data_IF_263458273698
#
_entry.id   IF_263458273698
#
_cell.length_a   1.000
_cell.length_b   1.000
_cell.length_c   1.000
_cell.angle_alpha   90.00
_cell.angle_beta   90.00
_cell.angle_gamma   90.00
#
_symmetry.space_group_name_H-M   'P 1'
#
loop_
_entity.id
_entity.type
_entity.pdbx_description
1 polymer ?
#
# COMPACT_ATOMS: atom_id res chain seq x y z
N UNK A 1 26.85 38.31 6.87
CA UNK A 1 26.12 38.29 8.73
C UNK A 1 25.94 36.62 8.94
N UNK A 2 27.09 36.19 9.25
CA UNK A 2 28.12 35.53 10.57
C UNK A 2 27.37 34.59 11.49
N UNK A 3 27.30 33.22 11.20
CA UNK A 3 27.31 32.72 12.19
C UNK A 3 26.64 32.41 13.44
N UNK A 4 25.98 31.35 14.02
CA UNK A 4 26.34 30.32 15.01
C UNK A 4 25.81 29.06 14.60
N UNK A 5 26.57 28.17 14.83
CA UNK A 5 26.31 26.79 15.39
C UNK A 5 26.00 26.88 16.91
N UNK A 6 25.18 25.53 17.25
CA UNK A 6 25.87 24.71 18.31
C UNK A 6 24.63 23.59 18.77
N UNK A 7 25.44 22.21 19.11
CA UNK A 7 25.01 21.00 19.18
C UNK A 7 25.32 21.24 21.25
N UNK A 8 24.71 20.26 21.63
CA UNK A 8 24.54 19.84 22.76
C UNK A 8 23.47 19.13 23.66
N UNK A 9 23.69 17.86 23.53
CA UNK A 9 23.57 17.05 24.83
C UNK A 9 22.98 17.19 26.06
N UNK A 10 22.44 16.25 26.39
CA UNK A 10 22.27 16.11 28.11
C UNK A 10 22.35 14.66 28.54
N UNK A 11 23.54 14.39 29.15
CA UNK A 11 23.45 13.21 29.83
C UNK A 11 23.25 13.60 31.54
N UNK A 12 22.43 12.99 32.38
CA UNK A 12 22.48 12.97 33.84
C UNK A 12 21.85 12.08 34.73
N UNK A 13 22.29 11.18 34.95
CA UNK A 13 22.96 10.67 35.90
C UNK A 13 22.03 10.90 37.20
N UNK A 14 21.68 9.97 37.93
CA UNK A 14 21.58 9.78 39.62
C UNK A 14 21.75 8.31 40.23
N UNK A 15 22.78 7.42 40.58
CA UNK A 15 22.58 6.81 41.14
C UNK A 15 22.28 7.13 42.74
N UNK A 16 22.41 6.17 43.85
CA UNK A 16 23.28 4.76 44.33
C UNK A 16 23.31 3.57 44.91
N UNK A 17 24.04 2.73 44.91
CA UNK A 17 24.42 2.19 46.36
C UNK A 17 25.68 0.80 45.88
N UNK A 18 26.29 0.55 46.37
CA UNK A 18 27.49 -0.43 47.52
C UNK A 18 27.39 -1.70 47.27
N UNK A 19 28.20 -2.62 47.31
CA UNK A 19 29.36 -2.64 48.11
C UNK A 19 30.26 -3.95 47.85
N UNK A 20 31.81 -4.04 47.98
CA UNK A 20 32.33 -5.23 48.76
C UNK A 20 33.57 -5.69 47.46
N UNK A 21 34.38 -5.23 47.49
CA UNK A 21 35.82 -6.03 47.69
C UNK A 21 35.75 -7.37 47.06
N UNK A 22 37.18 -7.40 46.99
CA UNK A 22 38.83 -7.84 47.19
C UNK A 22 39.53 -8.06 46.27
N UNK A 23 41.08 -7.54 46.39
CA UNK A 23 42.36 -7.56 46.05
C UNK A 23 42.74 -8.82 45.18
N UNK A 24 43.77 -8.31 44.41
CA UNK A 24 45.16 -8.44 44.21
C UNK A 24 45.22 -10.16 43.27
N UNK A 25 46.37 -10.37 42.64
CA UNK A 25 47.58 -10.08 42.61
C UNK A 25 48.41 -10.11 41.22
N UNK A 26 49.43 -9.40 40.85
CA UNK A 26 50.12 -9.49 39.69
C UNK A 26 51.22 -10.81 38.76
N UNK A 27 51.34 -10.70 37.80
CA UNK A 27 52.67 -11.14 37.77
C UNK A 27 52.60 -10.84 35.73
N UNK A 28 53.67 -10.35 35.44
CA UNK A 28 54.63 -10.23 34.18
C UNK A 28 55.23 -12.04 33.86
N UNK A 29 55.26 -12.03 32.76
CA UNK A 29 56.62 -12.71 32.45
C UNK A 29 56.36 -12.31 30.85
N UNK A 30 57.22 -11.64 29.88
CA UNK A 30 58.20 -11.74 28.71
C UNK A 30 58.58 -12.97 28.35
N UNK A 31 58.17 -13.68 26.86
CA UNK A 31 59.51 -14.69 26.58
C UNK A 31 58.78 -14.45 24.80
N UNK A 32 59.87 -14.56 24.16
CA UNK A 32 60.46 -14.48 23.14
C UNK A 32 60.11 -15.52 21.90
N UNK A 33 59.63 -14.64 20.52
CA UNK A 33 60.16 -15.01 19.13
C UNK A 33 59.91 -16.16 19.12
N UNK A 34 58.82 -16.20 17.47
CA UNK A 34 59.47 -16.90 16.06
C UNK A 34 58.42 -16.38 15.05
N UNK A 35 59.55 -16.27 14.21
CA UNK A 35 59.04 -15.91 13.12
C UNK A 35 58.50 -17.19 12.15
N UNK A 36 57.37 -16.95 11.61
CA UNK A 36 57.34 -18.06 10.21
C UNK A 36 56.15 -17.12 9.14
N UNK A 37 57.24 -17.32 7.99
CA UNK A 37 56.00 -16.76 6.70
C UNK A 37 55.20 -17.46 6.65
N UNK A 38 54.06 -16.88 5.30
CA UNK A 38 53.42 -17.10 4.40
C UNK A 38 51.98 -17.32 4.30
N UNK A 39 51.34 -16.59 3.99
CA UNK A 39 49.96 -16.90 3.11
C UNK A 39 49.30 -17.69 3.32
N UNK A 40 48.04 -17.59 3.25
CA UNK A 40 46.81 -17.19 2.57
C UNK A 40 45.74 -16.40 2.83
N UNK A 41 44.73 -15.68 2.50
CA UNK A 41 43.48 -15.60 2.00
C UNK A 41 42.68 -16.31 2.11
N UNK A 42 41.62 -16.51 3.59
CA UNK A 42 41.04 -17.38 3.67
C UNK A 42 39.88 -16.90 3.80
N UNK A 43 39.50 -16.69 2.34
CA UNK A 43 37.89 -16.74 1.62
C UNK A 43 36.86 -17.31 2.07
N UNK A 44 36.62 -16.90 3.15
CA UNK A 44 35.25 -17.44 4.20
C UNK A 44 34.48 -18.27 2.97
N UNK A 45 34.47 -19.28 3.20
CA UNK A 45 33.18 -20.20 2.41
C UNK A 45 31.84 -19.62 2.79
N UNK A 46 30.94 -20.08 1.67
CA UNK A 46 30.06 -19.29 1.08
C UNK A 46 29.00 -19.92 2.07
N UNK A 47 27.96 -19.12 2.91
CA UNK A 47 26.98 -19.86 3.70
C UNK A 47 26.49 -21.32 2.94
N UNK A 48 26.11 -22.01 3.73
CA UNK A 48 25.31 -23.19 3.41
C UNK A 48 24.32 -23.22 1.71
N UNK A 49 25.18 -23.18 0.42
CA UNK A 49 24.22 -23.41 -0.30
C UNK A 49 22.90 -23.59 -0.55
N UNK A 50 21.59 -23.25 -0.60
CA UNK A 50 20.23 -23.86 -1.13
C UNK A 50 20.26 -24.85 -1.67
N UNK A 51 19.75 -25.97 -1.36
CA UNK A 51 19.74 -27.19 -2.11
C UNK A 51 18.79 -26.81 -3.49
N UNK A 52 19.89 -26.21 -4.36
CA UNK A 52 19.56 -25.64 -6.15
C UNK A 52 18.96 -26.91 -6.62
N UNK A 53 17.68 -27.09 -7.47
CA UNK A 53 17.12 -27.97 -7.82
C UNK A 53 17.98 -28.00 -9.03
N UNK A 54 18.61 -29.59 -9.55
CA UNK A 54 18.85 -30.15 -10.76
C UNK A 54 18.31 -29.94 -12.02
N UNK A 55 16.77 -29.22 -11.77
CA UNK A 55 15.95 -28.92 -13.03
C UNK A 55 16.36 -27.84 -13.17
N UNK A 56 16.65 -26.93 -12.55
CA UNK A 56 17.36 -25.05 -12.56
C UNK A 56 18.68 -25.02 -12.91
N UNK A 57 19.27 -26.11 -12.52
CA UNK A 57 20.54 -25.93 -13.40
C UNK A 57 20.70 -26.73 -14.72
N UNK A 58 19.84 -27.57 -15.38
CA UNK A 58 19.39 -27.81 -16.24
C UNK A 58 18.85 -26.67 -17.36
N UNK A 59 17.85 -25.75 -16.97
CA UNK A 59 16.77 -25.25 -17.30
C UNK A 59 17.16 -23.57 -17.70
N UNK A 60 18.35 -22.99 -16.48
CA UNK A 60 18.67 -21.38 -16.83
C UNK A 60 19.83 -21.70 -17.66
N UNK A 61 20.26 -21.10 -18.53
CA UNK A 61 21.59 -21.25 -19.18
C UNK A 61 22.47 -20.85 -18.29
N UNK A 62 23.64 -21.30 -18.01
CA UNK A 62 24.84 -21.09 -16.91
C UNK A 62 24.67 -20.71 -15.92
N UNK A 63 23.41 -21.41 -15.32
CA UNK A 63 23.13 -21.09 -13.63
C UNK A 63 24.10 -20.91 -12.88
N UNK A 64 25.06 -22.04 -12.52
CA UNK A 64 26.07 -22.67 -11.63
C UNK A 64 26.82 -21.08 -11.92
N UNK A 65 27.33 -20.51 -12.90
CA UNK A 65 28.40 -19.52 -13.44
C UNK A 65 28.05 -18.31 -13.12
N UNK A 66 26.49 -18.33 -13.34
CA UNK A 66 25.79 -16.88 -13.23
C UNK A 66 25.67 -16.56 -11.44
N UNK A 67 25.13 -17.74 -10.92
CA UNK A 67 25.31 -17.75 -9.55
C UNK A 67 26.46 -17.44 -8.45
N UNK A 68 27.58 -17.68 -9.05
CA UNK A 68 28.37 -17.92 -8.90
C UNK A 68 29.39 -16.44 -9.16
N UNK A 69 28.76 -15.93 -9.84
CA UNK A 69 29.63 -14.45 -10.09
C UNK A 69 28.77 -13.27 -9.40
N UNK A 70 27.51 -13.24 -8.95
CA UNK A 70 26.68 -12.28 -7.88
C UNK A 70 27.68 -12.41 -6.89
N UNK A 71 28.44 -13.42 -6.09
CA UNK A 71 29.42 -13.26 -5.15
C UNK A 71 30.71 -12.16 -5.43
N UNK A 72 31.01 -12.30 -6.59
CA UNK A 72 32.14 -11.53 -7.40
C UNK A 72 31.82 -10.09 -7.51
N UNK A 73 30.43 -9.94 -8.15
CA UNK A 73 30.28 -8.03 -8.41
C UNK A 73 29.76 -7.11 -6.81
N UNK A 74 30.29 -6.22 -7.08
CA UNK A 74 29.99 -4.90 -6.41
C UNK A 74 28.62 -4.54 -6.33
N UNK A 75 28.38 -3.61 -5.24
CA UNK A 75 26.89 -3.40 -5.43
C UNK A 75 27.23 -1.69 -6.34
N UNK A 76 25.71 -1.73 -6.56
CA UNK A 76 24.63 -2.20 -6.59
C UNK A 76 24.24 -3.57 -7.53
N UNK A 77 25.15 -3.63 -8.48
CA UNK A 77 25.38 -4.39 -9.84
C UNK A 77 24.81 -6.15 -9.47
N UNK A 78 25.43 -6.22 -8.25
CA UNK A 78 24.94 -7.67 -8.21
C UNK A 78 23.66 -7.74 -7.67
N UNK A 79 22.74 -6.83 -7.13
CA UNK A 79 21.68 -6.74 -7.53
C UNK A 79 20.82 -6.91 -8.93
N UNK A 80 21.26 -6.07 -9.77
CA UNK A 80 20.43 -5.91 -11.26
C UNK A 80 20.96 -7.63 -11.73
N UNK A 81 21.90 -8.14 -11.67
CA UNK A 81 22.49 -9.21 -12.10
C UNK A 81 21.50 -10.84 -11.59
N UNK A 82 20.90 -10.55 -10.24
CA UNK A 82 20.26 -11.24 -9.54
C UNK A 82 18.89 -11.31 -10.12
N UNK A 83 18.46 -9.84 -10.18
CA UNK A 83 17.13 -9.39 -10.45
C UNK A 83 16.76 -10.40 -12.16
N UNK A 84 18.01 -10.12 -12.96
CA UNK A 84 17.81 -10.73 -14.46
C UNK A 84 17.60 -12.25 -13.84
N UNK A 85 18.22 -13.00 -13.20
CA UNK A 85 18.35 -14.13 -12.59
C UNK A 85 17.28 -14.59 -12.45
N UNK A 86 16.25 -13.72 -11.58
CA UNK A 86 14.29 -14.23 -11.38
C UNK A 86 14.16 -13.77 -12.03
N UNK A 87 14.60 -12.91 -13.08
CA UNK A 87 13.25 -12.70 -14.59
C UNK A 87 13.46 -14.19 -15.46
N UNK A 88 14.72 -14.79 -15.36
CA UNK A 88 15.10 -15.47 -16.06
C UNK A 88 13.76 -16.97 -15.95
N UNK A 89 14.47 -17.18 -14.53
CA UNK A 89 13.44 -18.08 -13.78
C UNK A 89 11.92 -18.22 -14.27
N UNK A 90 11.16 -16.54 -13.78
CA UNK A 90 10.03 -16.33 -13.88
C UNK A 90 9.92 -16.60 -15.69
N UNK A 91 10.91 -16.12 -16.95
CA UNK A 91 10.78 -17.00 -18.06
C UNK A 91 10.04 -18.35 -18.16
N UNK A 92 11.03 -19.39 -17.76
CA UNK A 92 10.87 -20.85 -17.82
C UNK A 92 9.72 -21.73 -16.88
N UNK A 93 9.13 -20.36 -15.74
CA UNK A 93 8.05 -20.80 -14.90
C UNK A 93 6.58 -21.65 -16.22
N UNK A 94 6.74 -22.73 -16.37
CA UNK A 94 5.90 -23.12 -17.17
C UNK A 94 5.36 -24.68 -16.02
N UNK A 95 6.22 -25.39 -15.14
CA UNK A 95 6.21 -26.80 -14.76
C UNK A 95 6.40 -27.13 -13.79
N UNK A 96 7.36 -26.11 -12.31
CA UNK A 96 7.65 -26.69 -11.34
C UNK A 96 7.96 -25.35 -10.54
N UNK A 97 6.94 -25.19 -9.92
CA UNK A 97 6.42 -23.59 -8.94
C UNK A 97 6.81 -23.41 -7.80
N UNK A 98 7.20 -24.79 -6.92
CA UNK A 98 7.58 -24.59 -5.66
C UNK A 98 9.05 -24.48 -5.23
N UNK A 99 10.14 -24.82 -6.36
CA UNK A 99 11.57 -24.92 -5.88
C UNK A 99 12.07 -24.13 -6.79
N UNK A 100 11.35 -23.39 -7.51
CA UNK A 100 11.96 -22.22 -8.52
C UNK A 100 11.01 -20.96 -7.47
N UNK A 101 10.26 -21.18 -6.64
CA UNK A 101 9.98 -20.10 -5.58
C UNK A 101 10.86 -19.73 -4.91
N UNK A 102 11.27 -20.93 -3.54
CA UNK A 102 12.14 -21.39 -2.93
C UNK A 102 13.31 -20.79 -3.23
N UNK A 103 13.93 -20.92 -4.01
CA UNK A 103 15.39 -20.30 -4.92
C UNK A 103 15.09 -18.62 -5.19
N UNK A 104 13.89 -18.14 -5.70
CA UNK A 104 13.61 -16.90 -5.76
C UNK A 104 13.82 -15.94 -4.33
N UNK A 105 13.10 -16.65 -3.44
CA UNK A 105 13.42 -15.74 -2.08
C UNK A 105 14.51 -16.18 -1.71
N UNK A 106 15.36 -16.80 -1.46
CA UNK A 106 16.93 -17.06 -1.38
C UNK A 106 17.64 -16.10 -1.87
N UNK A 107 17.72 -15.80 -3.61
CA UNK A 107 17.76 -15.00 -4.01
C UNK A 107 17.42 -13.43 -3.61
N UNK A 108 16.58 -13.25 -3.16
CA UNK A 108 15.83 -11.98 -2.84
C UNK A 108 16.46 -11.59 -1.44
N UNK A 109 16.58 -12.59 -0.29
CA UNK A 109 17.46 -12.64 0.99
C UNK A 109 18.65 -12.34 0.83
N UNK A 110 19.66 -12.68 0.01
CA UNK A 110 20.54 -12.92 0.38
C UNK A 110 21.26 -11.12 -0.66
N UNK A 111 20.93 -11.65 -2.24
CA UNK A 111 22.01 -10.35 -2.80
C UNK A 111 21.03 -9.21 -2.86
N UNK A 112 19.67 -9.03 -2.84
CA UNK A 112 18.74 -8.01 -2.62
C UNK A 112 19.00 -7.04 -1.52
N UNK A 113 18.09 -7.85 -0.29
CA UNK A 113 18.29 -7.16 0.97
C UNK A 113 19.07 -7.71 2.00
N UNK A 114 19.43 -8.52 2.05
CA UNK A 114 20.92 -8.97 2.56
C UNK A 114 22.07 -8.38 2.33
N UNK A 115 22.19 -7.94 0.96
CA UNK A 115 23.44 -7.15 0.95
C UNK A 115 23.46 -5.92 1.48
N UNK A 116 22.51 -5.46 1.51
CA UNK A 116 22.08 -3.73 2.34
C UNK A 116 22.17 -4.27 3.98
N UNK A 117 21.93 -4.97 4.02
CA UNK A 117 21.80 -5.30 5.66
C UNK A 117 23.76 -5.81 6.12
N UNK A 118 24.37 -6.64 5.01
CA UNK A 118 25.73 -7.03 5.74
C UNK A 118 26.76 -5.46 5.01
N UNK A 119 26.50 -4.64 4.11
CA UNK A 119 27.05 -3.33 3.62
C UNK A 119 26.73 -2.23 5.06
N UNK A 120 25.49 -2.22 5.27
CA UNK A 120 25.43 -1.37 6.96
C UNK A 120 26.01 -1.95 7.88
N UNK A 121 26.30 -3.01 8.00
CA UNK A 121 27.23 -4.13 9.16
C UNK A 121 28.83 -3.26 9.04
N UNK A 122 29.08 -2.85 7.89
CA UNK A 122 30.18 -2.00 7.19
C UNK A 122 30.61 -0.94 7.37
N UNK A 123 29.21 0.14 8.20
CA UNK A 123 29.01 1.41 8.34
C UNK A 123 28.93 2.21 7.45
N UNK A 124 28.71 1.48 6.22
CA UNK A 124 27.56 2.30 5.24
C UNK A 124 26.42 2.85 5.29
N UNK A 125 25.89 3.67 4.56
CA UNK A 125 24.74 4.76 5.66
C UNK A 125 23.27 3.78 4.51
N UNK A 126 22.46 3.47 5.23
CA UNK A 126 21.03 2.57 4.91
C UNK A 126 20.56 3.42 3.75
N UNK A 127 20.38 4.44 4.13
CA UNK A 127 19.25 5.12 3.39
C UNK A 127 20.24 5.42 1.54
N UNK A 128 21.29 5.59 2.05
CA UNK A 128 22.08 5.78 0.28
C UNK A 128 22.33 4.54 -0.64
N UNK A 129 22.33 3.17 0.38
CA UNK A 129 21.96 1.75 -0.17
C UNK A 129 20.58 1.40 -0.80
N UNK A 130 19.33 1.78 0.29
CA UNK A 130 18.31 1.92 -0.33
C UNK A 130 18.27 2.72 -1.46
N UNK A 131 18.45 3.84 -1.45
CA UNK A 131 17.79 4.39 -2.80
C UNK A 131 18.82 4.20 -4.24
N UNK A 132 20.38 3.23 -4.09
CA UNK A 132 21.15 3.06 -4.53
C UNK A 132 20.12 2.07 -5.58
N UNK A 133 19.60 1.18 -4.13
CA UNK A 133 18.61 -0.39 -4.99
C UNK A 133 17.60 0.29 -5.54
N UNK A 134 16.83 0.79 -4.92
CA UNK A 134 15.45 1.65 -5.55
C UNK A 134 15.70 1.93 -7.10
N UNK A 135 16.72 2.97 -7.48
CA UNK A 135 16.71 3.56 -8.53
C UNK A 135 17.34 2.06 -9.32
N UNK A 136 18.27 1.47 -9.07
CA UNK A 136 18.95 0.07 -9.86
C UNK A 136 17.41 -0.90 -9.91
N UNK A 137 16.21 -0.92 -8.81
CA UNK A 137 14.87 -1.61 -9.46
C UNK A 137 14.15 -1.03 -10.64
N UNK A 138 14.05 0.25 -10.02
CA UNK A 138 12.90 1.41 -10.99
C UNK A 138 13.56 0.99 -12.67
N UNK A 139 15.19 1.26 -13.05
CA UNK A 139 15.99 1.15 -13.93
C UNK A 139 15.51 -0.03 -14.72
N UNK A 140 15.61 -0.94 -13.84
CA UNK A 140 15.36 -2.62 -13.89
C UNK A 140 13.92 -2.83 -14.70
N UNK A 141 12.75 -2.36 -13.88
CA UNK A 141 11.46 -2.49 -13.87
C UNK A 141 10.81 -1.67 -15.51
N UNK A 142 11.76 -0.89 -15.60
CA UNK A 142 11.43 -0.04 -16.60
C UNK A 142 12.19 -0.98 -18.16
N UNK A 143 13.06 -1.61 -18.07
CA UNK A 143 13.61 -2.00 -19.22
C UNK A 143 12.54 -3.45 -19.54
N UNK A 144 12.03 -3.49 -18.73
CA UNK A 144 10.98 -4.95 -18.66
C UNK A 144 9.49 -4.35 -19.16
N UNK A 145 9.39 -3.03 -20.09
CA UNK A 145 8.26 -2.31 -20.23
C UNK A 145 7.41 -2.94 -21.38
N UNK A 146 8.17 -3.68 -22.25
CA UNK A 146 7.93 -4.80 -23.41
C UNK A 146 7.31 -6.02 -23.15
N UNK A 147 7.59 -6.45 -21.52
CA UNK A 147 6.88 -7.72 -20.91
C UNK A 147 6.03 -7.67 -19.39
N UNK A 148 5.19 -7.03 -19.96
CA UNK A 148 4.40 -6.14 -18.45
C UNK A 148 4.10 -7.38 -17.78
N UNK A 149 2.81 -8.49 -17.77
CA UNK A 149 3.30 -10.23 -17.31
C UNK A 149 4.83 -10.19 -16.74
N UNK A 150 5.36 -10.44 -16.72
CA UNK A 150 7.12 -10.60 -16.20
C UNK A 150 7.63 -9.52 -15.08
N UNK A 151 7.62 -7.89 -15.49
CA UNK A 151 7.38 -7.05 -14.85
C UNK A 151 6.70 -7.09 -13.36
N UNK A 152 5.32 -7.52 -13.92
CA UNK A 152 4.11 -7.57 -12.86
C UNK A 152 4.46 -8.38 -12.01
N UNK A 153 4.89 -9.72 -12.46
CA UNK A 153 5.19 -11.09 -11.39
C UNK A 153 6.49 -10.77 -10.52
N UNK A 154 7.37 -9.87 -10.98
CA UNK A 154 8.52 -9.93 -10.42
C UNK A 154 8.48 -8.65 -9.65
N UNK A 155 7.49 -7.69 -9.19
CA UNK A 155 6.93 -6.99 -8.30
C UNK A 155 6.51 -7.84 -7.45
N UNK A 156 5.35 -8.91 -7.55
CA UNK A 156 5.31 -9.52 -6.36
C UNK A 156 5.76 -10.61 -6.14
N UNK A 157 6.85 -11.14 -6.56
CA UNK A 157 8.16 -12.22 -5.90
C UNK A 157 8.65 -11.30 -5.36
N UNK A 158 9.67 -9.56 -5.13
CA UNK A 158 10.52 -9.25 -4.66
C UNK A 158 9.92 -8.85 -3.03
N UNK A 159 8.45 -8.23 -3.51
CA UNK A 159 7.27 -7.93 -2.15
C UNK A 159 6.31 -8.69 -1.75
N UNK A 160 6.87 -10.22 -1.62
CA UNK A 160 5.79 -10.99 -1.27
C UNK A 160 4.75 -10.91 -0.39
N UNK A 161 2.91 -11.13 -0.70
CA UNK A 161 2.05 -10.45 0.23
C UNK A 161 2.52 -10.31 1.89
N UNK A 162 2.89 -11.56 1.96
CA UNK A 162 3.25 -11.99 3.58
C UNK A 162 4.20 -11.31 4.36
N UNK A 163 4.83 -11.30 3.66
CA UNK A 163 6.19 -9.85 4.11
C UNK A 163 7.07 -8.86 3.32
N UNK A 164 6.02 -8.06 2.69
CA UNK A 164 6.55 -6.97 1.39
C UNK A 164 7.13 -6.13 1.99
N UNK A 165 7.83 -6.10 3.36
CA UNK A 165 8.61 -4.79 3.42
C UNK A 165 8.19 -3.22 2.96
N UNK A 166 6.68 -3.33 3.51
CA UNK A 166 5.87 -1.98 3.16
C UNK A 166 6.75 -0.74 3.35
N UNK A 167 7.56 0.24 3.86
CA UNK A 167 8.55 1.33 4.02
C UNK A 167 9.24 0.66 2.76
N UNK A 168 10.26 0.20 2.65
CA UNK A 168 11.16 0.36 1.24
C UNK A 168 10.04 0.26 0.15
N UNK A 169 9.21 -0.72 0.14
CA UNK A 169 8.15 -0.55 -1.05
C UNK A 169 7.54 0.32 -1.36
N UNK A 170 6.89 1.52 -0.25
CA UNK A 170 6.37 2.95 -0.53
C UNK A 170 7.58 4.09 -0.94
N UNK A 171 8.73 3.47 -0.45
CA UNK A 171 9.97 4.35 -1.34
C UNK A 171 9.90 4.55 -2.43
N UNK A 172 9.94 2.98 -2.70
CA UNK A 172 10.06 2.59 -4.14
C UNK A 172 9.21 2.91 -4.83
N UNK A 173 7.73 3.02 -4.67
CA UNK A 173 6.68 3.70 -4.88
C UNK A 173 6.16 4.79 -5.47
N UNK A 174 6.81 6.01 -3.81
CA UNK A 174 7.08 7.39 -4.16
C UNK A 174 8.06 7.92 -5.25
N UNK A 175 8.80 7.33 -5.09
CA UNK A 175 10.20 7.26 -6.24
C UNK A 175 9.21 7.54 -7.83
N UNK A 176 8.77 6.40 -7.96
CA UNK A 176 8.07 6.08 -9.14
C UNK A 176 6.60 7.19 -9.44
N UNK A 177 6.21 7.19 -8.72
CA UNK A 177 4.98 8.67 -8.42
C UNK A 177 6.05 9.97 -9.16
N UNK A 178 6.79 10.46 -8.19
CA UNK A 178 7.75 11.47 -9.07
C UNK A 178 7.98 11.23 -10.30
N UNK A 179 8.61 10.60 -10.92
CA UNK A 179 8.91 9.88 -12.71
C UNK A 179 7.49 9.96 -13.21
N UNK A 180 6.55 9.77 -12.69
CA UNK A 180 5.22 9.33 -13.29
C UNK A 180 5.16 8.21 -14.25
N UNK A 181 5.73 6.63 -13.80
CA UNK A 181 5.81 5.67 -14.56
C UNK A 181 5.24 5.16 -14.32
N UNK A 182 4.16 4.99 -15.21
CA UNK A 182 2.88 4.61 -15.27
C UNK A 182 2.69 2.66 -15.07
N UNK A 183 3.42 2.25 -15.74
CA UNK A 183 3.29 1.03 -15.80
C UNK A 183 4.11 0.15 -14.72
N UNK A 184 4.84 0.89 -13.58
CA UNK A 184 5.60 0.60 -12.45
C UNK A 184 4.48 0.77 -11.42
N UNK A 185 3.10 1.14 -11.67
CA UNK A 185 2.41 1.86 -10.72
C UNK A 185 1.31 0.70 -11.12
N UNK A 186 0.94 0.58 -12.41
CA UNK A 186 -0.20 -0.83 -12.55
C UNK A 186 0.27 -1.71 -12.01
N UNK A 187 1.57 -2.44 -11.84
CA UNK A 187 2.39 -3.31 -10.98
C UNK A 187 2.44 -3.08 -9.62
N UNK A 188 2.13 -2.04 -8.96
CA UNK A 188 2.17 -1.76 -7.34
C UNK A 188 0.36 -1.91 -6.97
N UNK A 189 -0.74 -1.98 -8.21
CA UNK A 189 -1.79 -1.65 -8.32
C UNK A 189 -2.22 -3.07 -8.03
N UNK A 190 -1.54 -3.88 -8.82
CA UNK A 190 -1.89 -5.38 -9.35
C UNK A 190 -1.26 -5.98 -8.01
N UNK A 191 -0.43 -5.23 -7.05
CA UNK A 191 0.16 -5.91 -5.81
C UNK A 191 -0.70 -5.91 -4.57
N UNK A 192 -1.54 -4.31 -4.61
CA UNK A 192 -2.81 -3.95 -3.59
C UNK A 192 -3.44 -4.64 -3.79
N UNK A 193 -4.22 -5.14 -4.91
CA UNK A 193 -5.29 -6.49 -5.17
C UNK A 193 -4.65 -7.78 -5.07
N UNK A 194 -3.47 -8.34 -5.29
CA UNK A 194 -3.65 -9.65 -4.52
C UNK A 194 -2.89 -9.34 -3.44
N UNK A 195 -2.42 -8.85 -2.70
CA UNK A 195 -2.10 -8.67 -1.04
C UNK A 195 -3.88 -8.30 -0.49
N UNK A 196 -4.90 -7.86 -1.36
CA UNK A 196 -6.37 -7.94 -0.64
C UNK A 196 -6.24 -6.17 0.07
N UNK A 197 -6.94 -5.77 -0.49
CA UNK A 197 -6.89 -4.44 -0.60
C UNK A 197 -7.19 -3.85 1.08
N UNK A 198 -7.82 -5.16 1.72
CA UNK A 198 -8.56 -5.00 3.51
C UNK A 198 -7.37 -5.43 4.38
N UNK A 199 -6.20 -5.68 4.12
CA UNK A 199 -5.25 -6.66 4.35
C UNK A 199 -4.37 -5.35 5.16
N UNK A 200 -3.79 -5.32 6.57
CA UNK A 200 -2.96 -4.93 6.96
C UNK A 200 -1.52 -4.06 6.30
N UNK A 201 -1.39 -4.95 5.63
CA UNK A 201 0.12 -4.70 4.73
C UNK A 201 -0.44 -3.37 3.73
N UNK A 202 -1.48 -3.68 2.88
CA UNK A 202 -2.33 -2.66 2.11
C UNK A 202 -2.41 -1.33 2.65
N UNK A 203 -2.69 -1.36 3.63
CA UNK A 203 -3.38 -0.36 4.97
C UNK A 203 -2.05 0.21 5.19
N UNK A 204 -0.62 -0.35 5.49
CA UNK A 204 0.47 0.31 5.88
C UNK A 204 1.04 0.93 5.00
N UNK A 205 1.19 0.35 3.71
CA UNK A 205 2.02 0.92 2.00
C UNK A 205 0.82 1.99 1.70
N UNK A 206 -0.38 2.04 1.93
CA UNK A 206 -0.60 3.08 1.37
C UNK A 206 -0.62 4.30 2.33
N UNK A 207 -0.65 4.33 3.89
CA UNK A 207 -0.70 5.46 4.70
C UNK A 207 0.71 5.89 4.77
N UNK A 208 1.34 5.13 4.17
CA UNK A 208 3.34 5.35 4.00
C UNK A 208 2.89 6.12 2.74
N UNK A 209 2.62 6.03 1.40
CA UNK A 209 3.03 6.92 0.57
C UNK A 209 2.25 8.10 0.81
N UNK A 210 0.75 8.04 1.14
CA UNK A 210 0.17 9.19 2.05
C UNK A 210 0.95 10.32 2.38
N UNK A 211 1.49 9.79 4.11
CA UNK A 211 2.08 10.63 4.73
C UNK A 211 3.33 11.58 4.17
N UNK A 212 3.90 10.21 3.25
CA UNK A 212 5.25 11.05 2.16
C UNK A 212 4.83 12.39 1.33
N UNK A 213 3.61 12.31 0.47
CA UNK A 213 3.08 13.35 -0.47
C UNK A 213 2.55 14.34 0.19
N UNK A 214 1.91 14.02 1.43
CA UNK A 214 0.91 15.13 2.54
C UNK A 214 2.30 16.18 3.05
N UNK A 215 2.88 15.38 4.00
CA UNK A 215 3.76 15.97 5.13
C UNK A 215 5.36 16.05 4.51
N UNK A 216 5.95 15.45 3.71
CA UNK A 216 7.36 15.24 3.32
C UNK A 216 7.46 15.82 2.14
N UNK A 217 6.84 15.78 1.19
CA UNK A 217 7.41 16.74 -0.17
C UNK A 217 6.37 17.84 -0.76
N UNK A 218 6.18 18.50 -0.26
CA UNK A 218 5.06 19.50 -0.77
C UNK A 218 5.07 20.06 -2.73
N UNK A 219 6.73 19.62 -3.10
CA UNK A 219 6.97 20.06 -4.26
C UNK A 219 6.72 18.62 -5.26
N UNK A 220 6.50 17.62 -4.90
CA UNK A 220 5.89 16.93 -5.68
C UNK A 220 4.37 16.18 -5.66
N UNK A 221 3.92 17.13 -4.92
CA UNK A 221 2.45 16.87 -5.07
C UNK A 221 1.69 16.83 -6.21
N UNK A 222 1.91 17.93 -6.86
CA UNK A 222 1.84 18.19 -8.25
C UNK A 222 1.55 16.26 -9.26
N UNK A 223 2.73 15.79 -9.00
CA UNK A 223 2.81 14.60 -9.78
C UNK A 223 1.78 13.06 -8.82
N UNK A 224 1.36 13.64 -8.29
CA UNK A 224 1.03 12.40 -7.16
C UNK A 224 -0.45 12.93 -7.62
N UNK A 225 -1.01 14.25 -7.54
CA UNK A 225 -2.26 14.10 -8.20
C UNK A 225 -2.68 14.08 -9.81
N UNK A 226 -1.79 13.97 -10.25
CA UNK A 226 -1.70 13.58 -12.17
C UNK A 226 -1.27 11.96 -11.68
N UNK A 227 -0.89 11.46 -11.22
CA UNK A 227 -1.35 9.84 -10.55
C UNK A 227 -2.55 9.65 -11.14
N UNK A 228 -3.59 10.30 -11.11
CA UNK A 228 -4.86 9.70 -11.60
C UNK A 228 -4.91 9.36 -12.57
N UNK A 229 -4.41 10.30 -13.94
CA UNK A 229 -4.63 10.24 -14.90
C UNK A 229 -3.62 9.24 -15.17
N UNK A 230 -2.10 9.51 -14.89
CA UNK A 230 -1.14 8.50 -15.60
C UNK A 230 -0.69 7.16 -15.14
N UNK A 231 -1.72 6.75 -14.03
CA UNK A 231 -1.73 5.61 -13.04
C UNK A 231 -2.89 5.31 -12.88
N UNK A 232 -4.37 5.36 -13.54
CA UNK A 232 -5.57 5.45 -12.88
C UNK A 232 -5.81 3.98 -12.17
N UNK A 233 -5.56 2.80 -12.59
CA UNK A 233 -5.57 1.32 -12.24
C UNK A 233 -4.93 1.72 -11.00
N UNK A 234 -3.84 2.14 -10.35
CA UNK A 234 -3.10 2.08 -9.15
C UNK A 234 -4.00 3.11 -8.49
N UNK A 235 -4.16 4.39 -8.63
CA UNK A 235 -5.22 4.75 -7.88
C UNK A 235 -6.32 4.54 -7.78
N UNK A 236 -7.11 3.61 -8.44
CA UNK A 236 -8.61 3.41 -8.08
C UNK A 236 -8.25 1.99 -6.97
N UNK A 237 -7.01 1.20 -7.15
CA UNK A 237 -6.90 0.23 -6.31
C UNK A 237 -6.22 0.96 -4.40
N UNK A 238 -5.58 2.21 -4.41
CA UNK A 238 -5.16 2.68 -3.62
C UNK A 238 -6.49 3.39 -2.99
N UNK A 239 -7.28 4.14 -3.60
CA UNK A 239 -8.63 4.60 -3.12
C UNK A 239 -9.78 3.93 -2.27
N UNK A 240 -9.15 2.80 -3.01
CA UNK A 240 -10.09 1.12 -2.27
C UNK A 240 -9.45 1.32 -0.72
N UNK A 241 -8.12 1.18 -0.52
CA UNK A 241 -7.61 0.70 0.33
C UNK A 241 -7.67 1.84 1.29
N UNK A 242 -7.75 3.61 1.14
CA UNK A 242 -8.23 4.33 1.35
C UNK A 242 -9.39 4.40 2.31
N UNK A 243 -10.51 3.90 1.29
CA UNK A 243 -12.00 3.86 2.04
C UNK A 243 -12.01 3.15 3.56
N UNK A 244 -11.06 1.83 3.13
CA UNK A 244 -11.08 0.85 4.45
C UNK A 244 -10.29 1.42 5.94
N UNK A 245 -9.26 2.31 5.28
CA UNK A 245 -8.33 3.14 7.04
C UNK A 245 -9.56 3.60 7.38
N UNK A 246 -10.55 4.60 6.71
CA UNK A 246 -11.12 5.10 7.54
C UNK A 246 -12.30 4.67 7.51
N UNK A 247 -12.60 3.29 8.35
CA UNK A 247 -13.73 2.87 7.66
C UNK A 247 -14.90 3.37 9.26
N UNK A 248 -13.43 3.48 10.73
CA UNK A 248 -14.37 3.99 12.28
C UNK A 248 -14.34 5.25 12.54
N UNK A 249 -13.34 6.17 11.22
CA UNK A 249 -13.25 7.22 11.88
C UNK A 249 -13.73 8.03 10.45
N UNK A 250 -13.24 9.51 10.71
CA UNK A 250 -13.73 10.42 10.03
C UNK A 250 -12.47 10.58 8.81
N UNK A 251 -12.06 10.35 7.41
CA UNK A 251 -10.52 11.21 6.88
C UNK A 251 -10.27 12.25 7.46
N UNK A 252 -9.11 12.72 7.38
CA UNK A 252 -8.58 14.05 7.42
C UNK A 252 -8.91 15.11 6.47
N UNK A 253 -9.55 16.26 5.92
CA UNK A 253 -9.45 17.26 5.01
C UNK A 253 -8.80 16.98 4.14
N UNK A 254 -7.08 16.93 4.36
CA UNK A 254 -5.65 16.99 3.46
C UNK A 254 -6.21 15.75 2.31
N UNK A 255 -6.56 14.50 2.96
CA UNK A 255 -7.50 13.16 2.25
C UNK A 255 -8.22 13.50 1.27
N UNK A 256 -9.19 14.05 1.89
CA UNK A 256 -10.65 14.61 0.91
C UNK A 256 -10.61 15.30 -0.19
N UNK A 257 -9.75 16.55 -0.09
CA UNK A 257 -9.30 17.57 -0.86
C UNK A 257 -8.62 16.33 -2.01
N UNK A 258 -7.73 15.60 -1.63
CA UNK A 258 -7.17 14.79 -2.67
C UNK A 258 -8.08 14.12 -3.22
N UNK A 259 -8.43 13.22 -2.64
CA UNK A 259 -9.69 12.12 -3.19
C UNK A 259 -10.99 12.94 -3.97
N UNK A 260 -11.22 14.12 -3.22
CA UNK A 260 -12.07 14.69 -4.35
C UNK A 260 -11.37 15.48 -5.98
N UNK A 261 -10.24 15.88 -5.76
CA UNK A 261 -9.82 16.37 -7.00
C UNK A 261 -9.12 15.23 -7.78
N UNK A 262 -8.44 13.84 -7.28
CA UNK A 262 -8.71 12.60 -8.07
C UNK A 262 -9.25 12.34 -8.95
N UNK A 263 -10.86 12.20 -8.16
CA UNK A 263 -12.22 11.56 -9.10
C UNK A 263 -12.24 12.92 -9.96
N UNK A 264 -12.29 14.18 -9.38
CA UNK A 264 -12.82 15.48 -10.43
C UNK A 264 -11.99 15.83 -11.57
N UNK A 265 -10.89 14.97 -11.64
CA UNK A 265 -9.26 14.99 -12.67
C UNK A 265 -10.14 13.84 -13.59
N UNK A 266 -10.19 12.50 -13.10
CA UNK A 266 -10.43 11.66 -13.76
C UNK A 266 -11.45 10.51 -13.19
N UNK A 267 -12.66 10.86 -13.61
CA UNK A 267 -14.10 9.79 -12.96
C UNK A 267 -13.73 8.17 -12.64
N UNK A 268 -13.41 7.79 -14.22
CA UNK A 268 -12.69 6.77 -14.91
C UNK A 268 -11.66 5.67 -13.35
N UNK A 269 -11.30 6.56 -12.48
CA UNK A 269 -10.64 6.04 -11.51
C UNK A 269 -11.51 5.23 -10.49
N UNK A 270 -12.99 5.12 -10.26
CA UNK A 270 -13.81 4.50 -9.68
C UNK A 270 -14.52 3.38 -10.42
N UNK A 271 -13.89 3.15 -11.53
CA UNK A 271 -14.38 2.05 -12.38
C UNK A 271 -13.28 1.01 -13.27
N UNK A 272 -11.97 2.07 -13.46
CA UNK A 272 -10.73 1.15 -14.04
C UNK A 272 -10.36 -0.25 -14.08
N UNK A 273 -10.54 -0.97 -12.65
CA UNK A 273 -10.09 -2.13 -12.70
C UNK A 273 -10.77 -2.99 -13.26
N UNK A 274 -12.35 -2.82 -13.88
CA UNK A 274 -12.99 -3.42 -14.15
C UNK A 274 -12.95 -3.77 -16.08
N UNK A 275 -12.50 -2.77 -16.20
CA UNK A 275 -11.85 -2.51 -17.73
C UNK A 275 -10.78 -2.88 -18.43
N UNK A 276 -9.62 -2.70 -16.88
CA UNK A 276 -8.29 -2.64 -17.10
C UNK A 276 -7.82 -3.90 -16.07
N UNK A 277 -7.19 -5.14 -16.68
CA UNK A 277 -6.39 -5.62 -15.87
C UNK A 277 -5.35 -6.20 -16.16
N UNK A 278 -4.43 -5.39 -15.26
CA UNK A 278 -2.88 -6.02 -15.20
C UNK A 278 -2.52 -7.07 -16.02
N UNK A 279 -1.31 -7.39 -17.00
CA UNK A 279 -1.35 -8.43 -17.17
C UNK A 279 -0.58 -9.54 -16.13
N UNK A 280 -1.02 -10.95 -15.84
CA UNK A 280 -0.05 -11.70 -15.28
C UNK A 280 0.34 -12.76 -15.45
N UNK A 281 1.85 -13.53 -15.11
CA UNK A 281 2.24 -14.37 -15.98
C UNK A 281 1.13 -15.83 -15.89
N UNK A 282 1.09 -16.59 -17.20
CA UNK A 282 -0.04 -17.78 -17.35
C UNK A 282 0.23 -18.40 -15.89
N UNK A 283 -1.23 -18.80 -15.41
CA UNK A 283 -1.57 -20.02 -14.74
C UNK A 283 -1.97 -18.87 -13.28
N UNK A 284 -1.71 -17.62 -13.43
CA UNK A 284 -1.63 -16.58 -12.32
C UNK A 284 -3.06 -16.29 -12.40
N UNK A 285 -3.93 -16.58 -11.19
CA UNK A 285 -5.13 -15.88 -11.05
C UNK A 285 -5.13 -14.34 -10.51
N UNK A 286 -6.22 -13.66 -11.14
CA UNK A 286 -6.25 -12.16 -10.21
C UNK A 286 -7.26 -12.06 -9.01
N UNK A 287 -6.80 -12.35 -8.43
CA UNK A 287 -7.94 -11.73 -6.97
C UNK A 287 -9.12 -10.23 -7.70
N UNK A 288 -10.58 -10.55 -7.78
CA UNK A 288 -11.29 -9.73 -7.85
C UNK A 288 -11.12 -8.56 -7.05
N UNK A 289 -11.06 -7.46 -8.53
CA UNK A 289 -11.20 -5.99 -8.27
C UNK A 289 -12.63 -5.52 -7.18
N UNK A 290 -12.03 -4.83 -5.94
CA UNK A 290 -12.56 -4.27 -5.04
C UNK A 290 -13.06 -2.23 -5.51
N UNK A 291 -13.70 -2.26 -5.80
CA UNK A 291 -13.89 -0.80 -6.31
C UNK A 291 -13.98 0.08 -4.81
N UNK A 292 -13.64 1.72 -5.37
CA UNK A 292 -13.78 2.89 -4.12
C UNK A 292 -14.69 2.69 -3.87
N UNK A 293 -15.87 2.84 -4.72
CA UNK A 293 -17.47 3.16 -4.84
C UNK A 293 -18.21 2.85 -3.33
N UNK A 294 -17.92 1.87 -3.16
CA UNK A 294 -18.90 1.30 -1.80
C UNK A 294 -18.15 2.17 -0.74
N UNK A 295 -16.94 2.42 -0.40
CA UNK A 295 -16.32 2.60 0.54
C UNK A 295 -16.41 4.09 0.73
N UNK A 296 -16.68 5.15 -0.56
CA UNK A 296 -16.82 6.40 -0.66
C UNK A 296 -18.47 6.49 -0.04
N UNK A 297 -18.99 5.53 -0.53
CA UNK A 297 -20.68 6.12 -0.34
C UNK A 297 -20.34 5.99 0.95
N UNK A 298 -20.14 4.76 1.62
CA UNK A 298 -20.11 4.36 2.86
C UNK A 298 -19.91 5.78 4.04
N UNK A 299 -18.25 6.66 3.64
CA UNK A 299 -17.97 7.91 3.75
C UNK A 299 -18.77 8.69 4.19
N UNK A 300 -19.69 9.10 2.52
CA UNK A 300 -20.21 9.78 2.20
C UNK A 300 -22.02 10.38 3.11
N UNK A 301 -22.91 9.16 3.08
CA UNK A 301 -23.79 8.85 3.69
C UNK A 301 -23.47 8.67 5.01
N UNK A 302 -22.57 8.35 5.81
CA UNK A 302 -22.43 8.12 7.11
C UNK A 302 -21.72 9.47 7.81
N UNK A 303 -20.80 10.09 7.18
CA UNK A 303 -20.05 11.45 8.00
C UNK A 303 -21.10 12.41 8.43
N UNK A 304 -22.39 12.80 8.11
CA UNK A 304 -23.22 13.80 8.91
C UNK A 304 -23.80 12.81 10.10
N UNK A 305 -23.61 11.19 10.44
CA UNK A 305 -24.43 10.84 11.39
C UNK A 305 -23.10 10.15 12.45
N UNK A 306 -21.74 10.54 11.72
CA UNK A 306 -20.46 10.52 12.72
C UNK A 306 -20.20 11.81 13.78
N UNK A 307 -20.55 13.16 13.09
CA UNK A 307 -20.59 13.90 13.82
C UNK A 307 -21.14 14.32 15.04
N UNK A 308 -20.80 14.42 16.40
CA UNK A 308 -21.24 14.71 17.58
C UNK A 308 -21.98 16.32 17.25
N UNK A 309 -23.20 16.22 18.51
CA UNK A 309 -23.89 18.06 17.85
C UNK A 309 -23.49 18.46 18.79
N UNK A 310 -21.96 18.38 18.91
CA UNK A 310 -21.19 19.81 19.59
C UNK A 310 -21.55 21.16 18.89
N UNK A 311 -22.56 21.88 19.11
CA UNK A 311 -23.17 23.10 18.63
C UNK A 311 -22.36 23.60 17.04
N UNK A 312 -23.72 23.51 16.89
CA UNK A 312 -24.00 24.17 14.78
C UNK A 312 -23.78 25.78 15.53
N UNK A 313 -22.54 26.22 15.52
CA UNK A 313 -21.90 27.63 15.23
C UNK A 313 -21.23 27.51 14.16
N UNK A 314 -22.15 27.73 13.09
CA UNK A 314 -22.04 28.42 11.88
C UNK A 314 -20.54 28.92 11.36
N UNK A 315 -19.71 29.07 12.45
CA UNK A 315 -18.35 29.96 12.20
C UNK A 315 -17.22 29.04 12.65
N UNK A 316 -17.37 27.37 12.37
CA UNK A 316 -16.22 26.95 12.16
C UNK A 316 -15.99 26.30 10.77
N UNK A 317 -15.07 27.71 10.02
CA UNK A 317 -14.47 27.34 8.71
C UNK A 317 -14.47 25.68 8.15
N UNK A 318 -13.61 25.29 9.48
CA UNK A 318 -12.98 23.53 8.79
C UNK A 318 -14.14 22.69 8.70
N UNK A 319 -14.93 23.13 9.53
CA UNK A 319 -16.18 21.88 9.04
C UNK A 319 -17.46 22.54 8.32
N UNK A 320 -17.21 23.88 7.49
CA UNK A 320 -18.47 24.00 6.57
C UNK A 320 -17.65 23.14 5.42
N UNK A 321 -16.00 23.38 5.45
CA UNK A 321 -15.20 23.27 4.53
C UNK A 321 -15.40 21.32 4.29
N UNK A 322 -15.19 20.86 5.46
CA UNK A 322 -15.30 19.31 5.30
C UNK A 322 -16.54 18.56 5.02
N UNK A 323 -18.16 19.51 4.86
CA UNK A 323 -18.91 19.39 4.72
C UNK A 323 -19.43 19.59 3.36
N UNK A 324 -18.37 20.14 2.67
CA UNK A 324 -18.24 20.68 1.26
C UNK A 324 -17.73 19.80 0.55
N UNK A 325 -16.56 18.99 1.09
CA UNK A 325 -16.00 18.41 0.70
C UNK A 325 -16.31 16.76 0.21
N UNK A 326 -17.38 16.25 1.77
CA UNK A 326 -18.40 15.12 1.41
C UNK A 326 -18.93 15.27 0.39
N UNK A 327 -19.81 16.11 0.37
CA UNK A 327 -21.12 17.08 -0.44
C UNK A 327 -20.30 16.80 -2.06
N UNK A 328 -18.90 17.19 -2.33
CA UNK A 328 -18.69 16.89 -3.65
C UNK A 328 -18.44 15.73 -3.92
N UNK A 329 -17.66 15.36 -3.05
CA UNK A 329 -17.35 13.67 -3.62
C UNK A 329 -18.88 12.45 -3.57
N UNK A 330 -19.81 12.77 -2.84
CA UNK A 330 -20.77 12.28 -3.14
C UNK A 330 -21.47 12.61 -4.31
N UNK A 331 -21.95 13.36 -4.54
CA UNK A 331 -22.03 13.86 -6.03
C UNK A 331 -21.16 13.20 -6.98
N UNK A 332 -19.98 13.73 -7.20
CA UNK A 332 -19.43 12.55 -7.99
C UNK A 332 -19.19 11.74 -8.18
N UNK A 333 -19.61 10.81 -7.09
CA UNK A 333 -19.35 9.09 -7.37
C UNK A 333 -20.46 8.97 -7.85
N UNK A 334 -21.84 9.97 -7.11
CA UNK A 334 -23.37 9.48 -7.51
C UNK A 334 -23.40 9.65 -9.75
N UNK A 335 -22.62 10.52 -10.36
CA UNK A 335 -22.61 11.16 -11.28
C UNK A 335 -22.02 10.07 -12.54
N UNK A 336 -20.59 10.08 -11.41
CA UNK A 336 -19.85 8.56 -12.21
C UNK A 336 -20.60 7.15 -12.54
N UNK A 337 -21.37 6.74 -11.31
CA UNK A 337 -22.38 5.61 -11.41
C UNK A 337 -23.50 5.75 -12.45
N UNK A 338 -24.05 6.94 -12.10
CA UNK A 338 -25.27 7.06 -13.45
C UNK A 338 -24.48 7.24 -15.13
N UNK A 339 -23.12 8.09 -14.84
CA UNK A 339 -22.59 7.58 -16.52
C UNK A 339 -22.66 6.19 -17.05
N UNK A 340 -22.60 5.05 -16.10
CA UNK A 340 -22.37 4.09 -16.72
C UNK A 340 -23.79 3.09 -17.29
N UNK A 341 -24.68 3.92 -16.93
CA UNK A 341 -26.15 3.53 -17.75
C UNK A 341 -25.86 3.61 -19.17
N UNK A 342 -24.91 3.86 -19.69
CA UNK A 342 -24.61 3.60 -21.22
C UNK A 342 -23.93 2.58 -21.50
N UNK A 343 -23.18 1.79 -20.57
CA UNK A 343 -22.29 0.66 -20.99
C UNK A 343 -23.46 -0.62 -20.20
N UNK A 344 -24.10 -1.45 -20.83
CA UNK A 344 -24.81 -3.01 -20.39
C UNK A 344 -23.70 -3.76 -19.95
N UNK A 345 -22.28 -3.44 -19.99
CA UNK A 345 -21.24 -4.53 -19.73
C UNK A 345 -20.98 -4.66 -18.20
N UNK A 346 -21.32 -3.63 -17.68
CA UNK A 346 -21.30 -3.23 -15.90
C UNK A 346 -22.27 -3.86 -15.07
N UNK A 347 -22.62 -4.57 -14.58
CA UNK A 347 -24.00 -5.05 -13.70
C UNK A 347 -23.61 -5.07 -12.89
N UNK A 348 -22.27 -5.02 -12.20
CA UNK A 348 -21.85 -5.84 -10.84
C UNK A 348 -21.01 -4.91 -10.03
N UNK A 349 -21.24 -3.74 -9.78
CA UNK A 349 -20.29 -2.49 -9.15
C UNK A 349 -20.51 -2.75 -7.78
N UNK A 350 -21.97 -2.66 -7.29
CA UNK A 350 -21.83 -2.10 -5.77
C UNK A 350 -22.59 -3.63 -5.21
N UNK A 351 -21.84 -4.55 -4.37
CA UNK A 351 -22.17 -5.62 -3.42
C UNK A 351 -23.29 -4.79 -2.69
N UNK A 352 -24.68 -6.11 -2.49
CA UNK A 352 -26.05 -5.39 -1.92
C UNK A 352 -25.10 -5.21 -0.41
N UNK A 353 -24.46 -6.10 0.16
CA UNK A 353 -23.69 -6.05 1.51
C UNK A 353 -23.01 -5.07 2.07
N UNK A 354 -22.65 -4.54 0.97
CA UNK A 354 -21.31 -2.82 1.81
C UNK A 354 -22.55 -1.60 1.87
N UNK A 355 -23.85 -1.47 0.67
CA UNK A 355 -24.97 -0.89 1.52
C UNK A 355 -25.78 -1.39 2.79
N UNK A 356 -26.05 -2.65 2.81
CA UNK A 356 -26.69 -2.81 3.79
C UNK A 356 -25.99 -2.77 5.45
N UNK A 357 -24.39 -3.17 5.11
CA UNK A 357 -23.81 -1.91 6.79
C UNK A 357 -23.72 -0.38 6.42
N UNK A 358 -24.03 0.25 5.98
CA UNK A 358 -24.46 1.80 5.76
C UNK A 358 -25.82 1.77 6.75
N UNK A 359 -26.56 0.40 6.03
CA UNK A 359 -28.14 0.60 6.82
C UNK A 359 -28.02 0.47 7.87
N UNK A 360 -27.55 -0.57 8.51
CA UNK A 360 -27.16 -1.16 9.69
C UNK A 360 -26.73 -0.15 10.41
N UNK A 361 -25.54 0.55 10.21
CA UNK A 361 -24.38 1.53 11.20
C UNK A 361 -26.17 2.49 11.22
N UNK A 362 -26.82 3.00 10.21
CA UNK A 362 -27.60 4.07 10.47
C UNK A 362 -29.11 3.68 11.32
N UNK A 363 -29.31 2.85 11.24
CA UNK A 363 -30.42 2.50 12.37
C UNK A 363 -29.89 1.71 13.54
N UNK A 364 -28.44 1.62 13.72
CA UNK A 364 -27.48 1.45 15.14
C UNK A 364 -27.23 3.07 16.10
N UNK A 365 -27.58 4.23 15.06
CA UNK A 365 -27.34 5.29 15.85
C UNK A 365 -28.33 5.55 16.22
N UNK A 366 -29.76 5.07 15.56
CA UNK A 366 -31.00 5.48 16.02
C UNK A 366 -31.64 4.84 17.25
N UNK A 367 -30.94 3.66 17.49
CA UNK A 367 -30.93 2.45 18.72
C UNK A 367 -30.25 3.15 19.85
N UNK A 368 -29.04 3.38 19.71
CA UNK A 368 -28.47 3.94 20.76
C UNK A 368 -29.03 5.19 21.50
N UNK A 369 -29.43 5.13 23.03
CA UNK A 369 -30.26 6.29 23.70
C UNK A 369 -29.78 7.08 24.08
N UNK A 370 -28.52 7.51 23.94
CA UNK A 370 -27.62 8.68 23.94
C UNK A 370 -27.50 9.13 22.95
N UNK A 371 -28.68 9.31 22.19
CA UNK A 371 -28.40 9.99 20.45
C UNK A 371 -27.76 11.25 21.06
N UNK A 372 -26.42 11.39 20.76
CA UNK A 372 -25.72 12.67 20.36
C UNK A 372 -25.95 13.42 18.98
N UNK A 373 -26.62 12.55 17.97
CA UNK A 373 -26.59 12.90 16.65
C UNK A 373 -27.86 14.17 16.36
N UNK A 374 -27.94 15.12 16.11
CA UNK A 374 -29.21 15.82 15.79
C UNK A 374 -30.09 15.06 14.39
N UNK A 375 -30.99 15.55 15.07
CA UNK A 375 -32.32 15.05 13.94
C UNK A 375 -32.14 15.54 12.67
N UNK A 376 -31.62 16.79 11.96
CA UNK A 376 -31.13 17.15 10.84
C UNK A 376 -29.82 16.37 10.48
N UNK A 377 -29.02 15.92 11.14
CA UNK A 377 -27.71 14.98 10.53
C UNK A 377 -28.35 13.94 10.04
N UNK A 378 -29.05 12.97 11.10
CA UNK A 378 -29.52 11.63 10.70
C UNK A 378 -30.19 12.02 8.93
N UNK A 379 -31.40 12.97 9.08
CA UNK A 379 -32.38 12.98 8.03
C UNK A 379 -31.29 13.22 6.59
N UNK A 380 -30.08 14.14 6.88
CA UNK A 380 -29.23 14.10 6.11
C UNK A 380 -28.45 12.81 5.46
N UNK A 381 -27.97 12.39 6.51
CA UNK A 381 -27.13 11.13 6.07
C UNK A 381 -28.55 9.87 5.29
N UNK A 382 -29.19 9.93 6.23
CA UNK A 382 -30.29 8.81 5.14
C UNK A 382 -30.78 9.38 4.11
N UNK A 383 -30.46 10.84 3.67
CA UNK A 383 -31.22 11.09 2.11
C UNK A 383 -30.32 10.91 1.14
N UNK A 384 -28.77 11.06 1.01
CA UNK A 384 -27.47 10.87 0.78
C UNK A 384 -27.55 9.03 0.62
N UNK A 385 -28.05 8.84 1.44
CA UNK A 385 -27.93 7.17 1.26
C UNK A 385 -29.22 6.94 0.23
N UNK A 386 -30.26 7.54 -0.26
CA UNK A 386 -31.75 6.85 -0.52
C UNK A 386 -31.02 7.39 -1.78
N UNK A 387 -30.59 8.76 -2.05
CA UNK A 387 -30.27 9.20 -3.18
C UNK A 387 -29.13 8.45 -4.34
N UNK A 388 -28.48 7.42 -3.53
CA UNK A 388 -27.06 6.49 -3.84
C UNK A 388 -28.04 5.37 -3.92
N UNK A 389 -29.04 5.04 -3.06
CA UNK A 389 -29.91 3.65 -3.72
C UNK A 389 -30.56 3.77 -4.68
N UNK A 390 -31.13 4.93 -5.01
CA UNK A 390 -31.96 5.40 -5.92
C UNK A 390 -31.03 4.94 -7.51
N UNK A 391 -29.95 6.22 -7.33
CA UNK A 391 -28.65 5.96 -8.68
C UNK A 391 -28.42 4.58 -9.11
N UNK A 392 -27.75 3.87 -7.98
CA UNK A 392 -27.41 2.59 -8.33
C UNK A 392 -28.29 1.45 -8.38
N UNK A 393 -29.92 1.66 -8.19
CA UNK A 393 -31.17 0.61 -8.59
C UNK A 393 -31.17 1.01 -9.94
N UNK A 394 -31.50 2.48 -10.27
CA UNK A 394 -31.44 2.89 -11.80
C UNK A 394 -30.85 2.86 -13.03
N UNK A 395 -29.31 2.27 -12.52
CA UNK A 395 -28.50 1.86 -13.49
C UNK A 395 -28.04 0.46 -13.52
N UNK A 396 -29.04 -0.40 -12.63
CA UNK A 396 -29.23 -1.93 -12.16
C UNK A 396 -27.70 -2.38 -11.65
N UNK A 397 -26.65 -1.73 -11.23
CA UNK A 397 -25.25 -2.16 -10.78
C UNK A 397 -25.25 -2.99 -9.58
N UNK A 398 -26.13 -2.91 -8.65
CA UNK A 398 -25.98 -3.86 -7.52
C UNK A 398 -26.42 -4.91 -7.95
N UNK A 399 -25.52 -5.58 -7.38
CA UNK A 399 -25.52 -7.30 -7.19
C UNK A 399 -25.57 -8.07 -5.77
N UNK A 400 -25.80 -9.19 -5.74
CA UNK A 400 -25.69 -10.15 -4.35
C UNK A 400 -27.49 -10.26 -3.73
N UNK A 401 -27.63 -10.14 -2.48
CA UNK A 401 -28.45 -9.73 -1.87
C UNK A 401 -29.50 -9.42 -1.93
N UNK A 402 -30.08 -8.90 -3.10
CA UNK A 402 -31.30 -8.00 -3.18
C UNK A 402 -32.68 -7.77 -1.93
N UNK A 403 -32.83 -8.99 -1.88
CA UNK A 403 -34.08 -9.16 -1.06
C UNK A 403 -33.93 -8.48 0.65
N UNK A 404 -32.72 -8.96 0.67
CA UNK A 404 -32.62 -8.39 1.98
C UNK A 404 -32.03 -7.11 2.67
N UNK A 405 -31.29 -6.39 0.72
CA UNK A 405 -31.25 -5.07 1.18
C UNK A 405 -32.65 -4.58 1.11
N UNK A 406 -33.58 -4.90 0.29
CA UNK A 406 -35.00 -4.38 0.09
C UNK A 406 -35.66 -4.40 1.47
N UNK A 407 -35.44 -5.57 2.62
CA UNK A 407 -36.13 -5.67 4.01
C UNK A 407 -35.55 -4.69 4.64
N UNK A 408 -34.27 -4.40 4.46
CA UNK A 408 -33.84 -3.67 5.50
C UNK A 408 -33.74 -2.28 5.15
N UNK A 409 -34.33 -1.75 3.88
CA UNK A 409 -34.65 -0.54 3.77
C UNK A 409 -36.12 -0.62 3.85
N UNK A 410 -37.21 -1.60 4.06
CA UNK A 410 -38.15 -1.26 4.98
C UNK A 410 -37.88 -1.05 6.50
N UNK A 411 -37.17 -1.20 7.22
CA UNK A 411 -36.93 -0.93 8.72
C UNK A 411 -36.45 0.75 7.93
N UNK A 412 -35.41 1.02 7.63
CA UNK A 412 -34.61 2.20 7.80
C UNK A 412 -35.98 3.13 7.36
N UNK A 413 -36.80 2.76 6.24
CA UNK A 413 -37.89 3.65 5.93
C UNK A 413 -39.07 4.23 7.27
N UNK A 414 -38.98 3.21 7.80
CA UNK A 414 -40.16 2.85 8.97
C UNK A 414 -39.99 3.60 9.88
N UNK A 415 -38.76 3.77 10.39
CA UNK A 415 -37.81 4.47 11.35
C UNK A 415 -37.94 5.41 10.90
N UNK A 416 -36.87 5.95 9.94
CA UNK A 416 -36.96 7.31 9.47
C UNK A 416 -38.33 8.02 9.30
N UNK A 417 -39.45 7.66 9.09
CA UNK A 417 -41.35 7.95 9.31
C UNK A 417 -41.44 8.17 10.99
N UNK A 418 -41.02 7.32 11.44
CA UNK A 418 -41.82 8.03 12.91
C UNK A 418 -40.66 8.89 13.40
N UNK A 419 -39.16 8.89 13.35
CA UNK A 419 -38.40 9.95 13.99
C UNK A 419 -38.56 11.39 13.05
N UNK A 420 -39.04 11.35 12.23
CA UNK A 420 -39.49 12.35 11.08
C UNK A 420 -40.86 13.28 11.84
N UNK A 421 -42.07 12.36 12.08
CA UNK A 421 -42.90 12.66 12.49
C UNK A 421 -43.52 12.55 13.84
N UNK A 422 -42.48 12.43 14.75
CA UNK A 422 -42.61 12.94 16.03
C UNK A 422 -41.45 13.69 16.22
#
# INVERSE_FOLDING_TARGET
MSINMNAQSCYGIAGPSTSGENSQVEEETDEEIDVLNCTDDQISLPPSQPKISHYLRTLVPNFDTRYNQLWTLKYPHCIKASLTLIADINHLNYRNGLHDFELQVYLIEEFIFGKIDELCKKNQARSCLEFQMIDTLFNFLLALSKTPDIRNNIVLTIFPCDVPRCVFFGNFICYCIDRAQSQILDAAGLWLQQAGMKSPHSKELVMHIINYFLHESADTKPNFIATSTTAPHFISNMLTVVTYIFTSSNPPNEILRLVDTWIHTNPNVLTVPLSYIPPLPPGAITMPPVLPIAGLLFWCCLHPAKEEAYHYDRRNAIECERNALFTSIHHRVLFAVSSLKTNNTIQHLIAAQDLEVIIEKLVEHLRTPLATVSKASYIYAAGRLFEAIQTTTAVKCIYGNKQKLQYLLGILGRVHYFYTNS
#
